data_IF_963050703453
#
_entry.id   IF_963050703453
#
_cell.length_a   1.000
_cell.length_b   1.000
_cell.length_c   1.000
_cell.angle_alpha   90.00
_cell.angle_beta   90.00
_cell.angle_gamma   90.00
#
_symmetry.space_group_name_H-M   'P 1'
#
loop_
_entity.id
_entity.type
_entity.pdbx_description
1 polymer ?
#
# COMPACT_ATOMS: atom_id res chain seq x y z
N UNK A 1 2.09 -16.80 -22.55
CA UNK A 1 0.91 -15.80 -22.12
C UNK A 1 0.30 -15.04 -21.12
N UNK A 2 -0.13 -13.90 -21.06
CA UNK A 2 -0.12 -12.85 -20.19
C UNK A 2 -1.29 -13.39 -19.49
N UNK A 3 -1.71 -13.29 -18.38
CA UNK A 3 -3.29 -14.20 -17.52
C UNK A 3 -3.75 -12.60 -17.05
N UNK A 4 -3.76 -11.86 -17.12
CA UNK A 4 -4.09 -10.53 -16.81
C UNK A 4 -3.02 -9.30 -16.82
N UNK A 5 -3.63 -8.05 -16.65
CA UNK A 5 -2.78 -6.63 -16.27
C UNK A 5 -3.53 -6.09 -15.32
N UNK A 6 -2.76 -5.01 -14.90
CA UNK A 6 -3.41 -4.07 -13.97
C UNK A 6 -2.41 -3.17 -13.63
N UNK A 7 -3.17 -1.76 -13.23
CA UNK A 7 -2.56 -0.41 -13.05
C UNK A 7 -3.83 0.00 -12.25
N UNK A 8 -2.55 0.72 -10.94
CA UNK A 8 -3.39 1.25 -9.79
C UNK A 8 -2.66 2.56 -9.51
N UNK A 9 -2.83 4.01 -9.33
CA UNK A 9 -2.90 5.16 -9.19
C UNK A 9 -3.12 5.73 -7.73
N UNK A 10 -2.45 5.90 -6.99
CA UNK A 10 -2.74 6.73 -5.70
C UNK A 10 -2.02 8.12 -5.39
N UNK A 11 -2.54 8.74 -4.72
CA UNK A 11 -2.53 10.07 -3.89
C UNK A 11 -1.84 9.79 -2.44
N UNK A 12 -0.70 9.90 -2.17
CA UNK A 12 0.20 9.71 -0.95
C UNK A 12 -0.55 10.77 0.21
N UNK A 13 -1.52 11.50 -0.02
CA UNK A 13 -1.85 12.42 0.81
C UNK A 13 -2.96 11.65 1.03
N UNK A 14 -4.03 10.75 0.58
CA UNK A 14 -4.56 9.76 0.89
C UNK A 14 -4.29 9.05 1.97
N UNK A 15 -3.47 8.15 1.09
CA UNK A 15 -2.87 7.57 2.45
C UNK A 15 -2.38 7.74 3.84
N UNK A 16 -1.42 8.92 3.74
CA UNK A 16 -1.36 9.51 4.92
C UNK A 16 -2.42 9.90 6.04
N UNK A 17 -3.77 10.75 5.06
CA UNK A 17 -4.82 10.87 6.15
C UNK A 17 -5.24 9.62 6.54
N UNK A 18 -5.64 8.51 5.69
CA UNK A 18 -5.83 7.41 6.30
C UNK A 18 -4.94 6.44 7.56
N UNK A 19 -3.77 6.86 7.23
CA UNK A 19 -3.27 5.95 8.60
C UNK A 19 -3.25 7.15 9.57
N UNK A 20 -3.16 8.29 8.99
CA UNK A 20 -3.82 9.42 10.48
C UNK A 20 -4.95 8.79 11.25
N UNK A 21 -6.00 8.32 10.61
CA UNK A 21 -7.22 8.17 10.59
C UNK A 21 -7.50 7.19 11.16
N UNK A 22 -7.09 5.59 10.92
CA UNK A 22 -6.94 4.84 11.25
C UNK A 22 -6.07 3.59 12.24
N UNK A 23 -4.45 4.58 11.87
CA UNK A 23 -3.41 3.55 12.06
C UNK A 23 -3.25 2.39 12.13
N UNK A 24 -2.87 1.81 13.25
CA UNK A 24 -2.34 0.69 13.26
C UNK A 24 -3.29 -0.71 12.25
N UNK A 25 -4.81 -0.66 12.73
CA UNK A 25 -5.70 -0.77 12.00
C UNK A 25 -5.81 -0.91 10.66
N UNK A 26 -5.47 0.17 10.08
CA UNK A 26 -5.50 0.07 8.30
C UNK A 26 -4.13 -0.54 8.11
N UNK A 27 -2.78 -0.28 8.82
CA UNK A 27 -1.62 -0.95 8.67
C UNK A 27 -1.94 -2.40 8.51
N UNK A 28 -2.51 -3.23 9.68
CA UNK A 28 -2.89 -4.85 9.68
C UNK A 28 -3.55 -5.17 8.73
N UNK A 29 -4.41 -4.19 8.47
CA UNK A 29 -5.49 -4.69 7.56
C UNK A 29 -4.62 -4.68 5.69
N UNK A 30 -3.85 -4.02 5.47
CA UNK A 30 -3.38 -4.25 4.20
C UNK A 30 -1.90 -4.04 4.00
N UNK A 31 -1.39 -4.65 5.05
CA UNK A 31 -0.08 -5.10 4.81
C UNK A 31 0.38 -6.33 5.72
N UNK A 32 1.36 -7.50 5.50
CA UNK A 32 2.12 -7.80 6.49
C UNK A 32 3.07 -7.43 7.46
N UNK A 33 3.29 -7.84 7.96
CA UNK A 33 3.86 -7.83 9.55
C UNK A 33 5.73 -7.14 8.90
N UNK A 34 6.21 -7.79 7.76
CA UNK A 34 7.56 -7.53 7.21
C UNK A 34 7.25 -5.84 6.87
N UNK A 35 6.24 -6.16 5.95
CA UNK A 35 6.34 -4.49 4.95
C UNK A 35 6.16 -3.80 6.17
N UNK A 36 5.22 -3.76 7.03
CA UNK A 36 5.08 -2.61 8.13
C UNK A 36 6.34 -2.35 8.50
N UNK A 37 7.36 -2.92 9.40
CA UNK A 37 8.47 -3.16 9.39
C UNK A 37 9.52 -2.27 8.50
N UNK A 38 9.56 -3.08 7.75
CA UNK A 38 10.27 -2.11 6.59
C UNK A 38 10.12 -0.70 5.78
N UNK A 39 8.74 -0.49 6.11
CA UNK A 39 7.89 0.71 6.09
C UNK A 39 8.27 2.26 7.09
N UNK A 40 7.97 1.52 8.47
CA UNK A 40 8.63 2.26 9.29
C UNK A 40 10.13 3.16 9.15
N UNK A 41 11.02 1.71 9.08
CA UNK A 41 12.61 2.14 8.70
C UNK A 41 12.76 3.08 7.75
N UNK A 42 11.90 3.65 7.02
CA UNK A 42 11.86 4.29 6.50
C UNK A 42 11.89 5.71 6.14
N UNK A 43 12.65 6.44 6.11
CA UNK A 43 12.63 8.39 6.30
C UNK A 43 11.20 8.99 5.91
N UNK A 44 10.53 8.43 4.98
CA UNK A 44 9.73 8.57 4.04
C UNK A 44 8.42 7.39 4.48
N UNK A 45 7.95 6.90 5.36
CA UNK A 45 7.12 6.01 5.83
C UNK A 45 6.05 6.41 4.82
N UNK A 46 5.12 7.04 4.92
CA UNK A 46 3.76 7.39 4.08
C UNK A 46 3.93 7.04 2.26
N UNK A 47 5.32 7.30 1.81
CA UNK A 47 5.31 7.28 0.40
C UNK A 47 6.08 5.79 0.00
N UNK A 48 6.44 5.33 1.28
CA UNK A 48 6.55 3.26 1.28
C UNK A 48 5.13 2.77 1.51
N UNK A 49 4.16 3.55 2.59
CA UNK A 49 2.63 2.66 2.27
C UNK A 49 2.31 3.03 0.94
N UNK A 50 2.11 3.94 0.37
CA UNK A 50 1.50 4.53 -0.75
C UNK A 50 1.82 3.36 -1.89
N UNK A 51 3.77 3.09 -2.01
CA UNK A 51 3.61 2.52 -3.21
C UNK A 51 3.25 1.18 -3.26
N UNK A 52 3.79 0.57 -1.98
CA UNK A 52 3.58 -0.64 -1.95
C UNK A 52 1.30 -0.92 -1.79
N UNK A 53 0.50 -0.04 -1.48
CA UNK A 53 -0.56 -0.45 -1.47
C UNK A 53 -1.18 -0.24 -3.69
N UNK A 54 -0.34 0.91 -3.72
CA UNK A 54 -0.46 0.92 -5.23
C UNK A 54 -0.26 -0.51 -5.95
N UNK A 55 0.51 -0.96 -5.51
CA UNK A 55 1.13 -2.51 -6.56
C UNK A 55 0.49 -3.38 -5.83
N UNK A 56 -0.08 -3.49 -4.83
CA UNK A 56 -1.22 -4.26 -4.25
C UNK A 56 -2.46 -4.45 -4.70
N UNK A 57 -3.06 -2.99 -5.04
CA UNK A 57 -4.20 -2.76 -5.71
C UNK A 57 -4.40 -3.33 -7.61
N UNK A 58 -2.67 -2.99 -8.11
CA UNK A 58 -2.46 -3.23 -9.19
C UNK A 58 -2.69 -4.76 -9.86
N UNK A 59 -1.70 -5.57 -8.75
CA UNK A 59 -2.15 -7.09 -8.81
C UNK A 59 -3.25 -7.54 -8.46
N UNK A 60 -4.25 -6.96 -7.72
CA UNK A 60 -6.18 -7.58 -7.30
C UNK A 60 -6.49 -7.51 -8.50
N UNK A 61 -6.14 -5.86 -9.08
CA UNK A 61 -6.58 -6.05 -10.81
C UNK A 61 -6.04 -6.65 -11.96
N UNK A 62 -5.00 -7.35 -12.04
CA UNK A 62 -4.74 -8.20 -13.07
C UNK A 62 -4.93 -9.52 -12.47
N UNK A 63 -5.40 -9.71 -11.37
CA UNK A 63 -5.97 -11.17 -11.48
C UNK A 63 -7.12 -11.26 -11.10
N UNK A 64 -8.47 -10.31 -11.48
CA UNK A 64 -9.52 -10.56 -10.88
C UNK A 64 -10.02 -10.86 -9.93
#
# INVERSE_FOLDING_TARGET
MIIGIGTDIIDTRRIKKTITNFGNKFKKRCFLSSEIKRSEETINSVNSYAKRYAAKEACAKALG
#
